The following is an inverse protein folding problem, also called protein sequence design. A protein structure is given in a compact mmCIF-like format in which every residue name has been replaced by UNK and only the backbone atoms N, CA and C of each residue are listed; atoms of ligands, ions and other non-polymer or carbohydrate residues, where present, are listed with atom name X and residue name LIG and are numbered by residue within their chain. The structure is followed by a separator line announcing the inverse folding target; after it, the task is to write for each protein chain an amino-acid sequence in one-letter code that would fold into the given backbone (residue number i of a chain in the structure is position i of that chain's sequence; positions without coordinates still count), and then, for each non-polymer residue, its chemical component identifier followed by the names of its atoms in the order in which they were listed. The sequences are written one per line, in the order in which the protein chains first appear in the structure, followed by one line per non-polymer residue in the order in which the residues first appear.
data_IF_546250696121
#
_entry.id   IF_546250696121
#
_cell.length_a   1.000
_cell.length_b   1.000
_cell.length_c   1.000
_cell.angle_alpha   90.00
_cell.angle_beta   90.00
_cell.angle_gamma   90.00
#
_symmetry.space_group_name_H-M   'P 1'
#
loop_
_entity.id
_entity.type
_entity.pdbx_description
1 polymer ?
#
# COMPACT_ATOMS: atom_id res chain seq x y z
N UNK A 1 -3.64 12.33 26.45
CA UNK A 1 -2.76 12.10 25.98
C UNK A 1 -1.78 13.68 26.18
N UNK A 2 -2.85 14.56 26.64
CA UNK A 2 -1.77 15.74 27.08
C UNK A 2 -1.54 16.72 25.71
N UNK A 3 -1.30 16.19 24.84
CA UNK A 3 -1.21 16.46 23.17
C UNK A 3 -1.87 18.11 23.23
N UNK A 4 -1.61 19.16 22.35
CA UNK A 4 -2.21 20.82 22.56
C UNK A 4 -2.35 20.40 21.14
N UNK A 5 -2.58 19.50 20.31
CA UNK A 5 -2.84 19.42 18.94
C UNK A 5 -3.78 17.86 18.57
N UNK A 6 -4.85 18.24 17.51
CA UNK A 6 -5.25 16.97 17.15
C UNK A 6 -5.57 17.42 15.41
N UNK A 7 -5.72 16.22 14.97
CA UNK A 7 -6.33 15.77 13.72
C UNK A 7 -7.85 14.96 13.70
N UNK A 8 -8.64 15.54 13.47
CA UNK A 8 -10.26 15.01 13.56
C UNK A 8 -10.73 14.28 11.84
N UNK A 9 -10.42 13.13 11.97
CA UNK A 9 -10.87 12.10 10.88
C UNK A 9 -12.42 11.67 10.93
N UNK A 10 -13.21 11.98 10.45
CA UNK A 10 -14.64 11.34 10.47
C UNK A 10 -14.23 9.77 10.11
N UNK A 11 -15.21 9.16 10.57
CA UNK A 11 -15.48 7.78 10.87
C UNK A 11 -17.18 7.46 10.61
N UNK A 12 -17.80 6.41 9.88
CA UNK A 12 -18.84 6.16 9.70
C UNK A 12 -19.94 7.30 8.90
N UNK A 13 -19.54 8.77 8.62
CA UNK A 13 -20.10 9.61 8.57
C UNK A 13 -20.66 10.30 9.39
N UNK A 14 -19.69 10.56 11.05
CA UNK A 14 -19.53 11.14 11.94
C UNK A 14 -18.53 12.31 11.96
N UNK A 15 -18.56 12.93 12.76
CA UNK A 15 -19.78 13.80 12.97
C UNK A 15 -20.58 14.12 11.84
N UNK A 16 -21.51 14.41 11.69
CA UNK A 16 -22.64 15.17 10.48
C UNK A 16 -22.28 16.25 10.92
N UNK A 17 -22.39 17.20 9.78
CA UNK A 17 -22.49 18.58 9.43
C UNK A 17 -24.06 18.63 9.78
N UNK A 18 -24.33 20.39 10.45
CA UNK A 18 -23.44 21.30 10.48
C UNK A 18 -22.10 20.89 11.84
N UNK A 19 -20.81 21.55 11.23
CA UNK A 19 -19.49 21.04 12.46
C UNK A 19 -19.11 21.61 13.48
N UNK A 20 -20.08 22.69 13.75
CA UNK A 20 -19.58 24.10 14.55
C UNK A 20 -20.04 23.54 16.69
N UNK A 21 -20.63 22.66 16.53
CA UNK A 21 -21.19 22.28 18.08
C UNK A 21 -20.16 21.33 17.84
N UNK A 22 -19.73 19.86 17.22
CA UNK A 22 -18.52 19.63 17.47
C UNK A 22 -17.54 19.59 17.53
N UNK A 23 -16.99 21.42 16.92
CA UNK A 23 -15.80 21.95 17.02
C UNK A 23 -15.99 22.73 18.21
N UNK A 24 -16.46 22.99 19.43
CA UNK A 24 -16.48 23.62 20.22
C UNK A 24 -15.46 23.02 21.37
N UNK A 25 -15.59 21.62 21.94
CA UNK A 25 -14.23 20.96 22.57
C UNK A 25 -12.37 21.31 21.84
N UNK A 26 -12.52 21.45 20.69
CA UNK A 26 -11.12 21.90 20.21
C UNK A 26 -10.72 23.24 19.91
N UNK A 27 -11.88 24.17 20.56
CA UNK A 27 -11.13 25.94 20.48
C UNK A 27 -10.15 26.10 21.74
N UNK A 28 -9.58 25.24 22.66
CA UNK A 28 -8.52 25.17 23.38
C UNK A 28 -7.41 24.63 23.08
N UNK A 29 -7.45 24.14 22.12
CA UNK A 29 -6.22 23.52 21.65
C UNK A 29 -5.72 24.25 20.92
N UNK A 30 -4.18 23.91 20.92
CA UNK A 30 -3.03 25.33 19.53
C UNK A 30 -2.97 24.65 18.02
N UNK A 31 -3.88 23.40 17.90
CA UNK A 31 -3.48 23.74 16.53
C UNK A 31 -4.46 22.31 16.07
N UNK A 32 -5.54 22.14 15.23
CA UNK A 32 -6.68 21.57 14.85
C UNK A 32 -6.30 21.44 13.00
N UNK A 33 -6.46 19.97 12.88
CA UNK A 33 -6.81 20.22 11.31
C UNK A 33 -7.82 19.14 11.18
N UNK A 34 -8.80 19.18 10.63
CA UNK A 34 -9.95 18.55 10.43
C UNK A 34 -10.41 17.54 9.13
N UNK A 35 -10.61 16.78 8.74
CA UNK A 35 -10.22 15.95 7.67
C UNK A 35 -10.95 16.20 6.30
N UNK A 36 -11.02 16.42 5.31
CA UNK A 36 -11.81 16.23 3.88
C UNK A 36 -11.92 15.25 3.07
N UNK A 37 -11.33 14.24 3.28
CA UNK A 37 -11.64 13.11 2.94
C UNK A 37 -11.41 11.94 4.40
N UNK A 38 -12.77 11.78 5.06
CA UNK A 38 -12.56 10.42 6.01
C UNK A 38 -12.23 9.03 6.09
N UNK A 39 -12.51 8.13 6.81
CA UNK A 39 -12.01 6.85 6.90
C UNK A 39 -12.96 6.17 5.86
N UNK A 40 -11.81 5.00 5.64
CA UNK A 40 -12.19 4.60 3.95
C UNK A 40 -12.39 5.53 2.72
N UNK A 41 -11.31 6.54 2.59
CA UNK A 41 -11.44 7.43 1.75
C UNK A 41 -12.73 8.29 1.33
N UNK A 42 -13.76 8.04 2.40
CA UNK A 42 -15.36 8.84 1.85
C UNK A 42 -15.19 10.63 2.19
N UNK A 43 -15.59 10.83 1.07
CA UNK A 43 -15.30 12.17 0.96
C UNK A 43 -16.53 12.86 -0.02
N UNK A 44 -17.43 14.44 0.26
CA UNK A 44 -18.39 14.98 -0.86
C UNK A 44 -18.36 16.51 -0.99
N UNK A 45 -18.61 17.12 -2.04
CA UNK A 45 -18.27 18.47 -1.81
C UNK A 45 -18.84 19.61 -1.00
N UNK A 46 -19.92 18.61 -0.83
CA UNK A 46 -21.09 19.62 0.65
C UNK A 46 -20.11 19.48 2.06
N UNK A 47 -19.23 18.07 2.71
CA UNK A 47 -18.48 18.27 3.58
C UNK A 47 -17.71 18.81 3.26
N UNK A 48 -16.66 19.21 2.55
CA UNK A 48 -15.72 20.17 2.09
C UNK A 48 -16.38 21.08 2.45
N UNK A 49 -17.23 22.01 1.92
CA UNK A 49 -17.41 23.21 2.00
C UNK A 49 -17.88 23.75 3.85
N UNK A 50 -18.55 22.56 4.80
CA UNK A 50 -18.74 22.76 5.65
C UNK A 50 -17.62 22.66 6.42
N UNK A 51 -16.76 22.27 5.96
CA UNK A 51 -14.94 22.39 6.60
C UNK A 51 -13.92 23.30 6.60
N UNK A 52 -14.86 24.08 5.34
CA UNK A 52 -14.32 25.47 4.76
C UNK A 52 -14.82 26.63 5.33
N UNK A 53 -16.02 26.79 5.55
CA UNK A 53 -17.13 27.12 6.68
C UNK A 53 -16.36 27.61 8.27
N UNK A 54 -16.48 26.21 8.82
CA UNK A 54 -15.62 26.05 10.10
C UNK A 54 -14.30 26.59 10.22
N UNK A 55 -13.66 26.00 9.07
CA UNK A 55 -12.19 26.81 9.15
C UNK A 55 -12.06 28.49 9.28
N UNK A 56 -12.98 29.11 8.41
CA UNK A 56 -13.04 30.60 8.10
C UNK A 56 -13.68 30.97 9.76
N UNK A 57 -14.38 30.41 10.85
CA UNK A 57 -15.04 30.43 12.03
C UNK A 57 -13.76 30.40 13.04
N UNK A 58 -12.74 29.29 12.83
CA UNK A 58 -12.08 28.89 13.96
C UNK A 58 -10.47 29.09 13.41
N UNK A 59 -9.84 29.97 14.14
CA UNK A 59 -8.76 30.56 13.92
C UNK A 59 -7.71 29.48 14.21
N UNK A 60 -7.99 28.28 15.36
CA UNK A 60 -6.67 27.24 15.77
C UNK A 60 -7.29 26.34 14.59
N UNK A 61 -7.93 26.37 13.77
CA UNK A 61 -7.98 25.60 12.49
C UNK A 61 -7.08 25.59 11.71
N UNK A 62 -6.13 24.98 11.77
CA UNK A 62 -4.24 25.20 10.63
C UNK A 62 -4.45 24.40 9.63
N UNK A 63 -5.28 23.40 9.31
CA UNK A 63 -4.79 22.84 7.89
C UNK A 63 -6.65 21.46 8.35
N UNK A 64 -6.76 21.27 6.60
CA UNK A 64 -6.87 20.54 6.45
C UNK A 64 -6.55 18.77 6.03
N UNK A 65 -6.97 18.13 6.21
CA UNK A 65 -6.52 16.25 6.21
C UNK A 65 -7.51 15.83 4.97
N UNK A 66 -6.64 14.56 5.27
CA UNK A 66 -7.20 13.69 4.19
C UNK A 66 -6.35 12.20 4.14
N UNK A 67 -7.68 11.51 4.94
CA UNK A 67 -7.13 9.86 5.45
C UNK A 67 -7.80 9.17 4.40
N UNK A 68 -6.81 7.72 4.16
CA UNK A 68 -7.45 6.58 3.39
C UNK A 68 -7.12 7.59 2.05
N UNK A 69 -6.44 8.39 1.57
CA UNK A 69 -6.43 9.20 0.15
C UNK A 69 -6.23 8.27 -0.94
N UNK A 70 -5.66 7.52 -0.62
CA UNK A 70 -4.86 6.58 -1.48
C UNK A 70 -5.63 5.27 -1.55
N UNK A 71 -5.90 5.24 -2.62
CA UNK A 71 -6.41 3.31 -3.09
C UNK A 71 -5.59 2.60 -3.36
N UNK A 72 -3.95 2.56 -3.32
CA UNK A 72 -3.18 1.90 -3.56
C UNK A 72 -2.98 0.59 -2.51
N UNK A 73 -3.96 -0.24 -2.49
CA UNK A 73 -3.87 -1.71 -1.57
C UNK A 73 -2.68 -2.04 -1.48
N UNK A 74 -1.86 -3.09 -0.21
CA UNK A 74 -0.87 -3.71 0.10
C UNK A 74 -1.04 -5.12 -1.49
N UNK A 75 -2.19 -5.13 -1.61
CA UNK A 75 -3.05 -5.80 -3.28
C UNK A 75 -2.76 -5.10 -4.35
N UNK A 76 -3.33 -4.20 -4.42
CA UNK A 76 -2.24 -3.51 -5.81
C UNK A 76 -1.03 -4.07 -6.49
N UNK A 77 0.05 -4.43 -5.42
CA UNK A 77 1.39 -5.92 -5.81
C UNK A 77 0.41 -6.92 -6.04
N UNK A 78 -1.22 -6.95 -5.43
CA UNK A 78 -1.39 -8.51 -6.29
C UNK A 78 -1.99 -8.95 -7.98
N UNK A 79 -1.04 -8.56 -8.71
CA UNK A 79 -1.64 -9.31 -9.63
C UNK A 79 -1.26 -11.33 -9.54
N UNK A 80 -1.91 -11.41 -9.36
CA UNK A 80 -2.11 -12.87 -8.81
C UNK A 80 -3.03 -13.03 -10.17
N UNK A 81 -2.47 -14.31 -11.46
CA UNK A 81 -3.38 -15.17 -11.85
C UNK A 81 -4.37 -15.97 -10.96
N UNK A 82 -5.00 -16.51 -10.91
CA UNK A 82 -6.06 -17.73 -10.19
C UNK A 82 -6.82 -18.28 -11.39
N UNK A 83 -6.71 -19.49 -11.19
CA UNK A 83 -7.62 -20.92 -11.83
C UNK A 83 -9.07 -20.77 -10.94
N UNK A 84 -9.93 -21.63 -11.19
CA UNK A 84 -11.44 -21.31 -10.47
C UNK A 84 -10.88 -22.27 -9.42
N UNK A 85 -12.31 -22.65 -8.80
CA UNK A 85 -12.59 -23.44 -8.06
C UNK A 85 -12.32 -25.41 -8.32
N UNK A 86 -11.90 -26.11 -7.18
CA UNK A 86 -12.18 -27.15 -8.04
C UNK A 86 -11.67 -27.65 -9.28
N UNK A 87 -10.70 -27.03 -9.61
CA UNK A 87 -10.45 -26.95 -11.09
C UNK A 87 -9.90 -28.65 -11.51
N UNK A 88 -9.76 -29.12 -12.55
CA UNK A 88 -9.14 -30.13 -13.33
C UNK A 88 -8.15 -30.29 -13.30
N UNK A 89 -7.14 -30.69 -12.62
CA UNK A 89 -5.30 -30.54 -13.22
C UNK A 89 -5.36 -31.48 -14.52
N UNK A 90 -4.03 -31.52 -15.50
CA UNK A 90 -3.40 -30.13 -15.09
C UNK A 90 -3.93 -28.78 -15.93
N UNK A 91 -3.71 -28.01 -15.03
CA UNK A 91 -4.06 -26.29 -15.57
C UNK A 91 -2.97 -25.53 -16.35
N UNK A 92 -3.39 -25.99 -17.58
CA UNK A 92 -2.31 -25.19 -18.66
C UNK A 92 -2.48 -23.70 -18.66
N UNK A 93 -0.75 -23.29 -18.88
CA UNK A 93 -0.70 -22.01 -18.61
C UNK A 93 0.04 -21.70 -20.12
N UNK A 94 -0.29 -20.76 -21.07
CA UNK A 94 1.03 -20.60 -22.28
C UNK A 94 1.09 -19.41 -22.55
N UNK A 95 2.19 -18.95 -22.69
CA UNK A 95 2.93 -18.16 -22.95
C UNK A 95 3.41 -17.91 -24.31
N UNK A 96 3.08 -17.04 -25.07
CA UNK A 96 3.25 -16.79 -26.85
C UNK A 96 4.49 -15.43 -27.08
N UNK A 97 5.77 -15.81 -27.41
CA UNK A 97 6.50 -14.68 -27.47
C UNK A 97 6.19 -13.82 -28.40
N UNK A 98 6.04 -12.76 -28.88
CA UNK A 98 6.05 -11.77 -30.16
C UNK A 98 7.43 -12.28 -31.69
N UNK A 99 8.53 -12.38 -30.56
CA UNK A 99 9.47 -12.37 -31.39
C UNK A 99 10.28 -14.01 -30.88
N UNK A 100 11.21 -14.66 -31.16
CA UNK A 100 11.72 -15.60 -30.56
C UNK A 100 12.50 -15.05 -29.62
N UNK A 101 13.03 -15.96 -28.42
CA UNK A 101 13.88 -15.33 -27.13
C UNK A 101 14.83 -16.77 -26.83
N UNK A 102 16.11 -16.57 -26.50
CA UNK A 102 16.59 -17.82 -25.99
C UNK A 102 16.78 -17.55 -23.91
N UNK A 103 15.58 -17.87 -23.55
CA UNK A 103 16.14 -18.00 -22.27
C UNK A 103 16.68 -18.89 -21.75
N UNK A 104 17.54 -18.58 -20.68
CA UNK A 104 18.55 -19.44 -19.70
C UNK A 104 17.85 -20.13 -19.12
N UNK A 105 16.78 -18.87 -17.86
CA UNK A 105 16.11 -19.24 -17.17
C UNK A 105 14.59 -18.74 -17.43
N UNK A 106 13.93 -19.78 -16.45
CA UNK A 106 12.60 -19.15 -15.76
C UNK A 106 12.32 -18.98 -14.25
N UNK A 107 11.96 -17.92 -14.04
CA UNK A 107 11.64 -17.50 -12.70
C UNK A 107 10.25 -17.39 -12.69
N UNK A 108 9.48 -18.01 -11.43
CA UNK A 108 7.53 -18.21 -11.23
C UNK A 108 7.43 -17.89 -9.62
N UNK A 109 6.77 -17.05 -9.32
CA UNK A 109 6.70 -16.37 -8.07
C UNK A 109 5.25 -16.91 -7.72
N UNK A 110 5.08 -17.95 -6.70
CA UNK A 110 3.89 -18.44 -5.65
C UNK A 110 2.81 -17.23 -5.70
N UNK A 111 1.35 -17.53 -5.83
CA UNK A 111 0.40 -16.75 -5.65
C UNK A 111 0.74 -16.41 -4.17
N UNK A 112 0.06 -14.92 -3.95
CA UNK A 112 -0.04 -14.19 -2.57
C UNK A 112 -1.20 -14.24 -2.05
N UNK A 113 -2.08 -14.67 -2.36
CA UNK A 113 -3.63 -15.01 -2.02
C UNK A 113 -3.91 -14.86 -0.57
N UNK A 114 -5.00 -14.26 0.09
CA UNK A 114 -5.05 -13.90 1.18
C UNK A 114 -5.50 -14.85 2.08
N UNK A 115 -6.38 -15.78 1.59
CA UNK A 115 -6.82 -16.74 2.21
C UNK A 115 -5.91 -18.27 2.35
N UNK A 116 -5.04 -18.09 1.49
CA UNK A 116 -4.02 -19.33 1.50
C UNK A 116 -3.85 -20.32 0.70
N UNK A 117 -5.26 -20.41 0.29
CA UNK A 117 -5.63 -21.41 -1.02
C UNK A 117 -4.47 -20.89 -2.26
N UNK A 118 -5.45 -21.35 -3.64
CA UNK A 118 -4.54 -21.29 -4.87
C UNK A 118 -3.12 -20.97 -5.43
N UNK A 119 -2.31 -22.25 -4.32
CA UNK A 119 -1.02 -22.27 -4.37
C UNK A 119 -0.29 -23.50 -5.28
N UNK A 120 0.21 -22.92 -6.30
CA UNK A 120 0.78 -23.95 -7.22
C UNK A 120 1.41 -25.46 -6.60
N UNK A 121 1.36 -26.10 -6.85
CA UNK A 121 2.78 -27.74 -6.34
C UNK A 121 3.61 -27.93 -6.49
N UNK A 122 2.91 -28.88 -8.07
CA UNK A 122 3.77 -29.69 -8.99
C UNK A 122 3.73 -29.47 -10.76
N UNK A 123 4.96 -28.20 -11.38
CA UNK A 123 4.66 -27.89 -12.22
C UNK A 123 5.35 -28.90 -12.82
N UNK A 124 5.10 -29.17 -14.45
CA UNK A 124 6.10 -29.34 -15.56
C UNK A 124 6.56 -28.29 -16.53
N UNK A 125 7.38 -27.81 -17.03
CA UNK A 125 7.65 -26.33 -18.55
C UNK A 125 7.69 -27.02 -19.59
N UNK A 126 6.89 -27.07 -20.15
CA UNK A 126 6.84 -27.10 -21.69
C UNK A 126 7.80 -26.03 -22.78
N UNK A 127 8.76 -26.20 -23.17
CA UNK A 127 9.05 -25.17 -24.14
C UNK A 127 8.80 -25.31 -25.97
N UNK A 128 8.63 -24.23 -26.85
CA UNK A 128 8.28 -24.53 -28.25
C UNK A 128 8.90 -23.71 -28.99
N UNK A 129 9.98 -24.41 -29.74
CA UNK A 129 10.66 -23.45 -30.99
C UNK A 129 9.70 -22.81 -32.00
N UNK A 130 8.45 -23.50 -31.90
CA UNK A 130 7.40 -23.21 -33.42
C UNK A 130 5.83 -23.36 -32.66
N UNK A 131 5.75 -22.38 -33.13
CA UNK A 131 3.76 -22.13 -32.59
C UNK A 131 2.71 -23.62 -32.93
N UNK A 132 3.53 -24.74 -32.00
CA UNK A 132 2.80 -26.23 -32.21
C UNK A 132 3.73 -27.01 -31.70
N UNK A 133 5.14 -27.18 -32.07
CA UNK A 133 5.56 -28.16 -31.16
C UNK A 133 5.77 -28.04 -29.82
N UNK A 134 5.54 -28.44 -28.57
CA UNK A 134 5.93 -28.39 -27.10
C UNK A 134 6.62 -29.90 -26.77
N UNK A 135 8.00 -29.66 -26.05
CA UNK A 135 8.93 -30.55 -26.00
C UNK A 135 9.34 -30.00 -23.94
N UNK A 136 8.29 -30.72 -22.97
CA UNK A 136 8.88 -30.72 -21.48
C UNK A 136 10.20 -30.61 -21.23
N UNK A 137 10.80 -29.98 -20.64
CA UNK A 137 12.00 -29.14 -20.08
C UNK A 137 12.57 -29.07 -18.89
N UNK A 138 11.78 -29.45 -18.35
CA UNK A 138 12.13 -29.48 -16.70
C UNK A 138 10.60 -29.41 -16.01
N UNK A 139 10.90 -30.12 -14.59
CA UNK A 139 9.92 -30.48 -13.53
C UNK A 139 10.33 -29.96 -12.50
N UNK A 140 9.66 -28.89 -11.78
CA UNK A 140 9.42 -28.86 -10.41
C UNK A 140 8.58 -28.72 -8.94
N UNK A 141 9.00 -28.69 -8.04
CA UNK A 141 7.81 -27.93 -6.83
C UNK A 141 8.16 -26.57 -6.47
N UNK A 142 7.00 -26.12 -6.39
CA UNK A 142 6.89 -24.72 -5.87
C UNK A 142 6.52 -24.89 -4.81
N UNK A 143 7.21 -24.14 -4.07
CA UNK A 143 7.20 -23.85 -2.26
C UNK A 143 5.75 -24.06 -1.99
N UNK A 144 4.79 -23.99 -0.64
CA UNK A 144 3.51 -23.28 -0.27
C UNK A 144 4.35 -22.07 1.03
N UNK A 145 4.64 -21.27 0.41
CA UNK A 145 4.88 -19.91 1.21
C UNK A 145 4.57 -18.89 0.30
N UNK A 146 3.72 -17.90 0.66
CA UNK A 146 3.28 -17.19 -0.19
C UNK A 146 4.23 -16.31 -0.90
N UNK A 147 4.46 -15.86 -1.78
CA UNK A 147 5.40 -15.15 -2.96
C UNK A 147 6.98 -16.12 -3.15
N UNK A 148 6.86 -17.29 -2.55
CA UNK A 148 8.16 -18.04 -2.93
C UNK A 148 8.30 -18.10 -4.20
N UNK A 149 9.51 -17.87 -4.09
CA UNK A 149 10.46 -18.06 -5.83
C UNK A 149 11.21 -19.40 -6.18
N UNK A 150 10.74 -19.97 -7.57
CA UNK A 150 11.52 -20.44 -7.57
C UNK A 150 12.15 -20.27 -9.10
N UNK A 151 13.03 -20.35 -8.91
CA UNK A 151 14.36 -20.32 -10.39
C UNK A 151 14.22 -21.87 -11.13
N UNK A 152 14.31 -22.03 -12.55
CA UNK A 152 14.33 -23.05 -13.14
C UNK A 152 14.76 -23.07 -14.42
N UNK A 153 16.17 -23.83 -14.30
CA UNK A 153 16.82 -23.68 -15.42
C UNK A 153 16.62 -23.95 -16.94
N UNK A 154 16.90 -23.10 -17.90
CA UNK A 154 16.46 -23.66 -19.56
C UNK A 154 17.32 -23.65 -20.27
N UNK A 155 17.48 -24.38 -21.27
CA UNK A 155 18.56 -24.62 -22.12
C UNK A 155 19.00 -23.55 -22.98
N UNK A 156 18.89 -22.52 -22.62
CA UNK A 156 18.97 -21.71 -24.01
C UNK A 156 18.38 -21.33 -25.28
N UNK A 157 18.20 -22.31 -25.63
CA UNK A 157 17.53 -22.77 -27.09
C UNK A 157 16.62 -21.12 -27.74
N UNK A 158 16.27 -21.14 -29.18
CA UNK A 158 15.49 -20.21 -29.23
C UNK A 158 13.82 -20.79 -29.10
N UNK A 159 13.13 -20.10 -28.48
CA UNK A 159 11.42 -20.41 -28.56
C UNK A 159 10.72 -19.03 -28.57
N UNK A 160 9.36 -19.50 -29.70
CA UNK A 160 8.40 -18.56 -29.56
C UNK A 160 7.26 -18.85 -28.21
N UNK A 161 7.15 -19.88 -27.85
CA UNK A 161 6.12 -20.23 -26.56
C UNK A 161 6.88 -20.82 -25.55
N UNK A 162 6.05 -20.72 -24.48
CA UNK A 162 6.50 -21.12 -23.00
C UNK A 162 5.04 -21.62 -22.34
N UNK A 163 5.26 -23.00 -21.86
CA UNK A 163 3.80 -23.76 -21.20
C UNK A 163 4.14 -24.33 -20.07
N UNK A 164 3.49 -23.67 -18.88
CA UNK A 164 3.24 -24.43 -17.84
C UNK A 164 2.05 -25.60 -17.49
N UNK A 165 2.43 -26.74 -17.37
CA UNK A 165 1.08 -27.75 -17.13
C UNK A 165 1.77 -27.48 -15.78
N UNK A 166 0.24 -26.94 -14.75
CA UNK A 166 0.34 -26.76 -13.25
C UNK A 166 -0.47 -28.80 -13.13
N UNK A 167 0.23 -29.48 -12.50
CA UNK A 167 -0.08 -30.63 -12.02
C UNK A 167 -0.89 -30.85 -10.83
N UNK A 168 -0.45 -30.57 -10.16
CA UNK A 168 -1.10 -30.08 -8.41
C UNK A 168 -0.72 -29.18 -8.01
N UNK A 169 -1.80 -28.70 -6.83
CA UNK A 169 -2.03 -27.98 -5.64
C UNK A 169 -1.29 -28.16 -4.61
N UNK A 170 -1.07 -27.12 -3.15
CA UNK A 170 -0.68 -27.23 -1.99
C UNK A 170 -2.29 -27.31 -1.36
N UNK A 171 -3.52 -27.18 -1.78
CA UNK A 171 -4.53 -26.93 -1.22
C UNK A 171 -5.26 -28.43 -1.01
N UNK A 172 -5.41 -28.97 0.34
CA UNK A 172 -6.01 -29.77 0.87
C UNK A 172 -7.27 -29.61 0.64
N UNK A 173 -7.96 -28.17 1.31
CA UNK A 173 -9.26 -28.12 1.46
C UNK A 173 -9.29 -26.77 1.20
N UNK A 174 -11.00 -26.40 1.02
CA UNK A 174 -11.31 -24.36 0.08
C UNK A 174 -11.08 -25.00 -1.10
N UNK A 175 -10.69 -23.69 -2.08
CA UNK A 175 -10.90 -23.76 -3.10
C UNK A 175 -10.06 -24.70 -4.02
N UNK A 176 -9.80 -25.70 -3.82
CA UNK A 176 -8.47 -26.78 -4.24
C UNK A 176 -8.62 -26.54 -5.99
N UNK A 177 -7.15 -25.26 -5.99
CA UNK A 177 -7.01 -24.19 -7.34
C UNK A 177 -5.43 -24.09 -7.33
N UNK A 178 -5.57 -23.25 -7.96
CA UNK A 178 -4.04 -23.44 -8.29
C UNK A 178 -3.83 -21.32 -8.52
N UNK A 179 -2.80 -20.45 -8.21
CA UNK A 179 -2.51 -19.57 -9.10
C UNK A 179 -1.08 -19.23 -9.27
N UNK A 180 -0.58 -18.20 -9.59
CA UNK A 180 0.69 -17.49 -9.73
C UNK A 180 0.91 -15.94 -9.62
N UNK A 181 1.41 -15.31 -8.95
CA UNK A 181 1.98 -13.80 -8.78
C UNK A 181 2.73 -13.73 -9.90
N UNK A 182 3.71 -14.09 -10.32
CA UNK A 182 4.61 -13.47 -11.56
C UNK A 182 5.05 -15.11 -12.28
N UNK A 183 5.38 -14.79 -14.11
CA UNK A 183 6.60 -15.07 -14.30
C UNK A 183 7.42 -14.37 -14.93
N UNK A 184 8.81 -14.80 -14.75
CA UNK A 184 9.68 -13.91 -15.79
C UNK A 184 10.88 -15.05 -16.65
N UNK A 185 11.33 -14.35 -18.35
CA UNK A 185 12.48 -14.99 -18.54
C UNK A 185 13.72 -14.16 -18.54
N UNK A 186 14.42 -14.65 -18.23
CA UNK A 186 15.84 -14.13 -18.43
C UNK A 186 16.76 -14.96 -19.09
N UNK A 187 17.84 -14.27 -19.44
CA UNK A 187 19.36 -14.55 -20.52
C UNK A 187 20.14 -14.39 -19.07
N UNK A 188 21.60 -14.84 -19.13
CA UNK A 188 22.22 -14.48 -18.49
C UNK A 188 22.75 -13.26 -18.05
N UNK A 189 22.17 -12.44 -18.90
CA UNK A 189 22.90 -11.06 -18.55
C UNK A 189 21.59 -10.26 -18.43
N UNK A 190 20.33 -10.67 -18.90
CA UNK A 190 19.28 -9.80 -18.39
C UNK A 190 17.94 -10.48 -18.62
N UNK A 191 16.42 -9.72 -18.33
CA UNK A 191 15.47 -9.93 -18.19
C UNK A 191 14.56 -9.94 -19.41
N UNK A 192 14.40 -10.76 -20.20
CA UNK A 192 13.22 -10.83 -21.54
C UNK A 192 11.65 -9.94 -21.68
N UNK A 193 11.56 -9.27 -21.82
CA UNK A 193 10.67 -8.36 -22.06
C UNK A 193 9.33 -9.27 -22.34
N UNK A 194 8.38 -9.25 -21.52
CA UNK A 194 7.06 -9.99 -21.97
C UNK A 194 6.01 -8.67 -21.65
N UNK A 195 6.62 -7.93 -22.12
CA UNK A 195 5.09 -6.67 -22.36
C UNK A 195 4.40 -6.79 -23.85
N UNK A 196 5.04 -7.44 -24.64
CA UNK A 196 4.04 -7.69 -26.22
C UNK A 196 3.93 -9.17 -25.99
N UNK A 197 3.78 -10.28 -25.34
CA UNK A 197 3.66 -11.44 -25.08
C UNK A 197 2.35 -11.91 -24.81
N UNK A 198 1.80 -12.60 -25.23
CA UNK A 198 0.07 -12.89 -25.23
C UNK A 198 -0.28 -14.22 -24.07
N UNK A 199 -0.28 -14.22 -23.20
CA UNK A 199 -0.82 -15.49 -22.38
C UNK A 199 -2.30 -15.77 -22.63
N UNK A 200 -2.16 -17.31 -22.28
CA UNK A 200 -3.80 -18.15 -22.23
C UNK A 200 -3.14 -18.90 -20.88
N UNK A 201 -4.71 -19.04 -19.99
CA UNK A 201 -5.07 -20.08 -19.12
C UNK A 201 -6.04 -21.04 -19.65
N UNK A 202 -5.89 -22.57 -19.49
CA UNK A 202 -7.21 -23.18 -19.46
C UNK A 202 -8.56 -22.53 -18.29
N UNK A 203 -7.93 -21.81 -17.39
CA UNK A 203 -8.79 -22.10 -16.20
C UNK A 203 -8.86 -20.35 -15.88
N UNK A 204 -9.42 -19.71 -15.68
CA UNK A 204 -9.12 -18.06 -14.67
C UNK A 204 -11.08 -17.69 -14.01
N UNK A 205 -10.24 -17.31 -12.92
CA UNK A 205 -10.89 -16.98 -11.69
C UNK A 205 -11.53 -15.45 -12.16
N UNK A 206 -12.52 -15.17 -11.48
CA UNK A 206 -13.21 -13.52 -12.17
C UNK A 206 -12.32 -12.73 -11.75
N UNK A 207 -11.59 -11.18 -12.66
CA UNK A 207 -11.10 -10.91 -12.42
C UNK A 207 -9.03 -10.94 -11.91
N UNK A 208 -9.39 -12.14 -12.21
CA UNK A 208 -7.64 -12.80 -11.84
C UNK A 208 -7.17 -13.37 -13.78
N UNK A 209 -7.15 -12.37 -14.39
CA UNK A 209 -6.48 -12.82 -15.48
C UNK A 209 -5.20 -13.24 -15.90
N UNK A 210 -4.80 -14.06 -16.60
CA UNK A 210 -3.21 -14.74 -16.58
C UNK A 210 -2.31 -13.46 -17.50
N UNK A 211 -2.80 -12.27 -18.04
CA UNK A 211 -1.99 -11.31 -18.53
C UNK A 211 -1.52 -10.60 -17.36
N UNK A 212 -2.34 -10.90 -16.16
CA UNK A 212 -1.81 -9.61 -15.10
C UNK A 212 -0.07 -10.66 -13.93
N UNK A 213 0.03 -11.99 -14.92
CA UNK A 213 1.60 -12.45 -14.36
C UNK A 213 2.38 -12.17 -15.20
N UNK A 214 2.73 -11.74 -16.19
CA UNK A 214 3.10 -11.56 -17.63
C UNK A 214 4.02 -10.03 -17.52
N UNK A 215 3.67 -8.96 -15.94
CA UNK A 215 4.31 -8.14 -15.58
C UNK A 215 5.86 -7.79 -16.01
N UNK A 216 6.37 -7.79 -17.08
CA UNK A 216 7.27 -6.70 -17.03
C UNK A 216 6.64 -5.19 -16.78
N UNK A 217 7.07 -4.61 -15.50
CA UNK A 217 6.05 -3.20 -15.64
C UNK A 217 5.71 -2.08 -16.91
N UNK A 218 3.87 -2.94 -17.28
CA UNK A 218 3.60 -1.65 -17.35
C UNK A 218 3.78 -0.63 -16.09
N UNK A 219 4.33 -0.14 -16.59
CA UNK A 219 5.00 1.14 -15.85
C UNK A 219 3.14 1.93 -15.93
N UNK A 220 2.58 1.75 -14.80
CA UNK A 220 1.19 2.07 -14.26
C UNK A 220 0.72 3.46 -15.01
N UNK A 221 1.28 3.65 -15.85
CA UNK A 221 1.50 4.93 -16.42
C UNK A 221 -0.17 5.65 -16.25
N UNK A 222 0.06 7.05 -15.37
CA UNK A 222 -0.66 7.71 -14.79
C UNK A 222 -0.56 7.75 -13.74
N UNK A 223 -2.13 9.16 -12.87
CA UNK A 223 -2.10 9.15 -11.11
C UNK A 223 -2.08 8.28 -10.30
N UNK A 224 -1.96 7.95 -9.29
CA UNK A 224 -2.73 6.60 -8.49
C UNK A 224 -3.58 6.90 -7.92
N UNK A 225 -4.64 5.88 -7.95
CA UNK A 225 -6.65 5.79 -7.68
C UNK A 225 -6.46 6.32 -6.35
N UNK A 226 -7.10 6.90 -5.87
CA UNK A 226 -7.07 8.28 -4.91
C UNK A 226 -8.97 8.68 -4.48
N UNK A 227 -9.14 9.36 -3.68
CA UNK A 227 -10.65 9.70 -3.48
C UNK A 227 -10.75 11.24 -4.29
N UNK A 228 -10.05 12.03 -4.81
CA UNK A 228 -9.94 13.41 -5.47
C UNK A 228 -8.96 12.80 -6.81
N UNK A 229 -9.22 13.39 -7.77
CA UNK A 229 -8.53 13.28 -9.18
C UNK A 229 -7.54 14.81 -8.73
N UNK A 230 -6.40 14.38 -9.23
CA UNK A 230 -5.65 15.65 -8.76
C UNK A 230 -5.93 17.37 -9.38
N UNK A 231 -6.91 17.75 -10.53
CA UNK A 231 -7.59 18.45 -10.87
C UNK A 231 -8.52 18.69 -9.77
N UNK A 232 -9.38 18.06 -8.65
CA UNK A 232 -9.57 18.64 -7.53
C UNK A 232 -9.17 19.65 -6.58
N UNK A 233 -7.80 18.15 -6.56
CA UNK A 233 -7.07 18.52 -5.15
C UNK A 233 -6.35 20.36 -5.75
N UNK A 234 -6.15 20.58 -7.02
CA UNK A 234 -5.76 21.68 -7.37
C UNK A 234 -6.88 23.23 -6.68
N UNK A 235 -7.97 22.64 -7.18
CA UNK A 235 -9.17 23.57 -6.66
C UNK A 235 -9.15 23.51 -5.16
N UNK A 236 -8.99 22.63 -4.46
CA UNK A 236 -9.27 22.85 -3.07
C UNK A 236 -7.96 23.73 -2.38
N UNK A 237 -6.68 23.27 -3.43
CA UNK A 237 -5.52 23.86 -3.03
C UNK A 237 -5.50 25.79 -3.27
N UNK A 238 -6.44 25.67 -3.91
CA UNK A 238 -6.44 27.27 -4.60
C UNK A 238 -7.74 28.11 -3.32
N UNK A 239 -8.38 27.41 -2.83
CA UNK A 239 -9.36 27.65 -1.79
C UNK A 239 -8.85 27.88 -0.69
N UNK A 240 -7.94 26.35 0.14
CA UNK A 240 -7.25 26.95 0.82
C UNK A 240 -5.90 27.91 1.30
N UNK A 241 -5.56 28.25 0.05
CA UNK A 241 -4.60 29.07 0.14
C UNK A 241 -5.33 30.90 0.79
N UNK A 242 -6.46 30.86 0.38
CA UNK A 242 -7.30 32.01 0.70
C UNK A 242 -8.16 32.63 1.69
N UNK A 243 -8.30 31.37 2.75
CA UNK A 243 -9.31 31.43 3.73
C UNK A 243 -9.23 32.23 4.38
N UNK A 244 -9.60 33.27 4.48
CA UNK A 244 -9.96 34.46 5.10
C UNK A 244 -8.65 34.95 4.98
N UNK A 245 -7.78 35.29 4.30
CA UNK A 245 -7.04 35.92 4.02
C UNK A 245 -4.97 35.16 5.15
N UNK A 246 -5.79 33.49 5.50
CA UNK A 246 -4.30 32.84 5.85
C UNK A 246 -4.22 31.31 4.96
N UNK A 247 -3.31 30.88 4.79
CA UNK A 247 -2.99 29.83 3.93
C UNK A 247 -3.14 28.33 5.26
N UNK A 248 -4.03 27.57 4.35
CA UNK A 248 -4.36 26.26 5.57
C UNK A 248 -3.72 25.29 5.21
N UNK A 249 -3.21 24.51 5.96
CA UNK A 249 -2.04 23.29 5.34
C UNK A 249 -3.25 22.32 4.92
N UNK A 250 -3.03 21.61 3.83
CA UNK A 250 -3.16 20.15 3.38
C UNK A 250 -2.44 19.15 3.64
N UNK A 251 -2.67 18.29 4.46
CA UNK A 251 -2.46 16.97 5.07
C UNK A 251 -2.79 15.45 4.20
N UNK A 252 -2.23 14.59 4.52
CA UNK A 252 -2.12 13.83 3.46
C UNK A 252 -1.82 12.24 4.43
N UNK A 253 -2.94 11.49 4.48
CA UNK A 253 -2.34 10.02 5.27
C UNK A 253 -1.61 8.91 3.98
N UNK A 254 -0.41 8.35 4.10
CA UNK A 254 0.26 7.92 3.53
C UNK A 254 1.27 6.94 4.27
N UNK A 255 0.63 5.32 3.74
CA UNK A 255 0.72 4.11 3.86
C UNK A 255 2.14 3.67 3.29
N UNK A 256 2.93 2.99 4.45
CA UNK A 256 4.56 2.79 3.67
C UNK A 256 4.25 1.56 2.26
N UNK A 257 3.25 0.75 2.57
CA UNK A 257 2.87 -0.23 1.67
C UNK A 257 2.69 0.85 -0.34
N UNK A 258 2.18 2.35 0.21
CA UNK A 258 1.95 3.18 -0.97
C UNK A 258 2.97 4.11 -1.58
N UNK A 259 3.99 3.34 -1.18
CA UNK A 259 5.14 4.63 -1.54
C UNK A 259 5.59 4.32 -3.68
N UNK A 260 4.22 4.96 -3.97
CA UNK A 260 4.49 4.67 -5.70
C UNK A 260 4.48 5.93 -6.48
N UNK A 261 5.68 6.14 -6.93
CA UNK A 261 5.66 7.55 -8.42
C UNK A 261 4.42 8.19 -8.46
N UNK A 262 3.16 6.90 -8.71
CA UNK A 262 2.20 7.46 -9.34
C UNK A 262 1.48 8.68 -8.48
N UNK A 263 1.37 8.60 -6.87
CA UNK A 263 1.06 9.56 -5.62
C UNK A 263 1.70 11.08 -6.04
N UNK A 264 3.15 11.11 -6.82
CA UNK A 264 3.64 12.01 -6.76
C UNK A 264 2.89 13.79 -7.31
N UNK A 265 2.08 13.74 -8.20
CA UNK A 265 1.28 14.19 -8.72
C UNK A 265 0.06 15.05 -8.00
N UNK A 266 -0.71 14.03 -7.10
CA UNK A 266 -1.56 14.69 -5.68
C UNK A 266 -0.51 14.81 -4.72
N UNK A 267 0.71 14.44 -4.58
CA UNK A 267 1.59 15.19 -3.61
C UNK A 267 2.10 16.94 -3.61
N UNK A 268 2.25 16.89 -4.69
CA UNK A 268 2.08 18.19 -4.81
C UNK A 268 1.49 19.24 -4.69
N UNK A 269 0.33 19.29 -4.20
CA UNK A 269 -0.88 20.33 -4.12
C UNK A 269 -0.85 20.00 -2.33
N UNK A 270 0.08 19.03 -1.45
CA UNK A 270 0.42 18.63 -0.23
C UNK A 270 1.13 19.22 0.06
N UNK A 271 1.08 19.50 1.43
CA UNK A 271 1.95 20.41 2.09
C UNK A 271 2.72 19.40 3.74
N UNK A 272 1.85 18.53 3.59
CA UNK A 272 2.26 17.41 4.83
C UNK A 272 2.35 16.07 4.84
N UNK A 273 2.92 15.46 4.10
CA UNK A 273 2.69 13.63 4.50
C UNK A 273 3.03 13.50 5.95
N UNK A 274 1.70 12.55 6.37
CA UNK A 274 1.92 11.65 7.08
C UNK A 274 1.98 10.32 7.38
N UNK A 275 3.34 9.84 7.68
CA UNK A 275 3.80 8.27 7.06
C UNK A 275 3.31 7.23 8.47
N UNK A 276 2.94 6.18 7.90
CA UNK A 276 1.94 5.52 8.76
C UNK A 276 2.57 3.71 8.22
N UNK A 277 2.74 2.84 9.58
CA UNK A 277 3.27 1.83 9.23
C UNK A 277 1.73 0.89 9.42
N UNK A 278 1.14 0.27 8.68
CA UNK A 278 -0.24 -0.45 8.76
C UNK A 278 -0.45 -1.68 10.07
N UNK A 279 1.08 -2.52 9.23
CA UNK A 279 1.49 -3.73 10.43
C UNK A 279 2.68 -3.29 11.44
N UNK A 280 2.18 -3.93 12.59
CA UNK A 280 3.34 -3.25 13.37
C UNK A 280 4.76 -4.27 13.04
N UNK A 281 4.55 -5.36 12.23
CA UNK A 281 5.57 -6.30 11.68
C UNK A 281 6.34 -5.43 11.25
N UNK A 282 5.79 -4.77 10.13
CA UNK A 282 6.85 -3.68 9.22
C UNK A 282 7.52 -2.98 10.24
N UNK A 283 7.44 -2.42 11.32
CA UNK A 283 8.16 -1.64 11.68
C UNK A 283 9.97 -1.75 11.43
N UNK A 284 10.21 -2.69 11.42
CA UNK A 284 11.55 -3.32 11.42
C UNK A 284 12.01 -2.66 9.89
N UNK A 285 11.49 -2.04 9.09
CA UNK A 285 11.33 -1.21 7.87
C UNK A 285 11.19 0.05 7.60
N UNK A 286 10.97 0.66 8.87
CA UNK A 286 10.53 1.97 9.07
C UNK A 286 11.22 3.04 8.34
N UNK A 287 12.62 3.01 8.75
CA UNK A 287 13.88 3.66 8.86
C UNK A 287 14.10 3.28 6.73
N UNK A 288 13.91 1.94 6.30
CA UNK A 288 14.63 2.67 4.91
C UNK A 288 13.03 2.79 4.18
N UNK A 289 11.62 2.68 4.66
CA UNK A 289 10.57 2.84 3.93
C UNK A 289 10.67 4.89 3.96
N UNK A 290 11.45 5.12 5.26
CA UNK A 290 11.36 6.50 5.18
C UNK A 290 12.17 7.14 4.65
N UNK A 291 13.42 6.92 4.06
CA UNK A 291 14.64 7.27 3.21
C UNK A 291 13.43 7.21 1.23
N UNK A 292 13.20 6.33 1.41
CA UNK A 292 12.43 6.05 -0.03
C UNK A 292 11.35 7.18 -0.03
N UNK A 293 10.52 7.82 1.02
CA UNK A 293 9.98 8.42 0.65
C UNK A 293 10.47 10.03 0.82
N UNK A 294 11.53 10.33 1.57
CA UNK A 294 12.39 11.63 1.34
C UNK A 294 12.82 11.75 0.25
N UNK A 295 13.83 10.40 -0.89
CA UNK A 295 13.52 10.47 -2.20
C UNK A 295 12.93 11.12 -3.08
N UNK A 296 11.21 10.53 -3.10
CA UNK A 296 10.23 10.75 -3.57
C UNK A 296 9.50 11.98 -3.31
N UNK A 297 9.85 12.64 -2.18
CA UNK A 297 9.52 14.06 -1.56
C UNK A 297 9.90 14.70 -1.37
N UNK A 298 11.50 14.96 -1.58
CA UNK A 298 12.42 15.76 -0.78
C UNK A 298 12.41 16.72 0.09
N UNK A 299 10.88 17.32 -0.38
CA UNK A 299 10.72 19.20 0.40
C UNK A 299 9.92 19.04 0.96
N UNK A 300 8.49 17.23 1.12
CA UNK A 300 7.86 17.89 1.64
C UNK A 300 7.80 17.23 3.41
N UNK A 301 7.20 18.62 4.39
CA UNK A 301 7.00 17.82 5.76
C UNK A 301 6.47 16.66 6.00
N UNK A 302 6.86 16.26 7.38
CA UNK A 302 6.75 14.60 7.23
C UNK A 302 6.30 14.69 8.94
N UNK A 303 5.01 14.13 8.99
CA UNK A 303 4.59 13.71 10.43
C UNK A 303 4.73 11.84 10.65
N UNK A 304 5.44 11.59 11.42
CA UNK A 304 5.49 9.82 11.89
C UNK A 304 4.35 9.74 12.59
N UNK A 305 3.46 8.96 11.56
CA UNK A 305 2.09 8.10 11.93
C UNK A 305 2.47 6.78 13.36
N UNK A 306 2.41 7.14 14.37
CA UNK A 306 2.60 5.82 15.34
C UNK A 306 0.80 5.22 15.57
N UNK A 307 0.27 3.87 15.49
CA UNK A 307 -0.07 3.13 16.04
C UNK A 307 0.31 2.47 17.13
N UNK A 308 -0.82 2.82 18.32
CA UNK A 308 -0.83 2.34 19.69
C UNK A 308 -1.49 0.68 19.86
N UNK A 309 -2.45 0.53 18.58
CA UNK A 309 -2.99 -1.05 18.13
C UNK A 309 -2.63 -1.37 17.21
N UNK A 310 -2.23 -2.66 17.36
CA UNK A 310 -2.05 -3.32 15.62
C UNK A 310 -3.54 -3.29 15.00
N UNK A 311 -4.23 -2.45 14.43
CA UNK A 311 -5.33 -2.42 13.48
C UNK A 311 -5.20 -3.92 12.34
N UNK A 312 -3.74 -3.62 11.75
CA UNK A 312 -3.71 -4.57 10.81
C UNK A 312 -3.58 -5.90 11.16
N UNK A 313 -3.11 -6.15 12.34
CA UNK A 313 -2.54 -7.19 12.58
C UNK A 313 -3.61 -7.82 13.44
N UNK A 314 -4.96 -6.97 13.79
CA UNK A 314 -5.40 -7.76 14.63
C UNK A 314 -5.82 -7.70 16.64
N UNK A 315 -4.14 -7.14 16.73
CA UNK A 315 -3.51 -7.38 18.45
C UNK A 315 -2.78 -5.91 18.77
N UNK A 316 -2.65 -6.19 19.92
CA UNK A 316 -1.67 -5.14 20.86
C UNK A 316 -0.70 -4.94 20.16
N UNK A 317 0.16 -4.14 20.28
CA UNK A 317 1.21 -3.45 19.72
C UNK A 317 2.32 -4.15 20.68
N UNK A 318 3.61 -4.77 20.40
CA UNK A 318 4.45 -4.79 21.71
C UNK A 318 5.12 -4.13 22.18
N UNK A 319 5.33 -3.69 23.80
CA UNK A 319 5.97 -2.39 23.91
C UNK A 319 7.23 -2.41 23.53
N UNK A 320 8.18 -2.91 23.20
CA UNK A 320 9.22 -2.98 21.94
C UNK A 320 9.59 -2.28 21.20
N UNK A 321 8.29 -2.43 20.20
CA UNK A 321 7.61 -1.81 19.20
C UNK A 321 7.53 -0.56 19.34
N UNK A 322 6.33 -0.67 20.32
CA UNK A 322 5.89 1.09 20.64
C UNK A 322 6.90 1.73 21.12
N UNK A 323 7.95 1.21 22.01
CA UNK A 323 8.95 2.40 22.23
C UNK A 323 10.24 2.66 21.26
N UNK A 324 10.42 1.40 20.20
CA UNK A 324 11.20 1.56 18.89
C UNK A 324 10.62 2.72 18.43
N UNK A 325 9.51 2.75 17.57
CA UNK A 325 9.05 4.01 16.82
C UNK A 325 8.89 5.28 17.31
N UNK A 326 8.20 5.26 18.69
CA UNK A 326 9.05 6.46 19.29
C UNK A 326 10.32 7.21 19.64
N UNK A 327 11.18 6.37 20.18
CA UNK A 327 12.14 6.99 20.03
C UNK A 327 13.01 7.16 18.90
N UNK A 328 13.03 6.66 18.12
CA UNK A 328 13.22 6.59 16.74
C UNK A 328 12.54 7.97 15.82
N UNK A 329 11.13 8.26 16.17
CA UNK A 329 10.70 9.07 15.82
C UNK A 329 11.32 10.84 16.77
N UNK A 330 11.46 10.63 18.17
CA UNK A 330 12.07 11.88 18.82
C UNK A 330 13.48 11.63 18.18
N UNK A 331 14.45 10.71 17.84
CA UNK A 331 16.12 11.30 17.39
C UNK A 331 15.34 11.85 15.79
N UNK A 332 14.65 11.30 15.00
CA UNK A 332 14.54 12.18 13.92
C UNK A 332 13.51 14.03 14.00
N UNK A 333 12.76 13.94 15.37
CA UNK A 333 12.58 15.23 15.18
C UNK A 333 13.23 16.23 15.63
N UNK A 334 14.63 15.91 17.03
CA UNK A 334 15.76 16.29 16.96
C UNK A 334 16.67 16.66 15.86
N UNK A 335 17.07 15.52 14.86
CA UNK A 335 17.50 15.95 13.86
C UNK A 335 16.63 16.85 12.49
N UNK A 336 15.53 17.41 12.62
CA UNK A 336 14.80 17.99 12.23
C UNK A 336 14.22 17.04 10.65
N UNK A 337 14.66 15.84 10.56
CA UNK A 337 14.29 15.11 9.43
C UNK A 337 12.72 15.03 9.23
N UNK A 338 12.03 14.72 10.60
CA UNK A 338 10.22 15.04 10.81
C UNK A 338 10.02 16.48 11.45
N UNK A 339 8.84 16.66 10.91
CA UNK A 339 8.03 18.04 11.29
C UNK A 339 7.01 17.22 12.87
N UNK A 340 7.09 16.40 13.03
CA UNK A 340 5.78 15.76 14.01
C UNK A 340 5.71 14.51 14.64
N UNK A 341 4.97 13.98 15.16
CA UNK A 341 4.25 12.84 15.36
C UNK A 341 3.06 12.73 15.44
N UNK A 342 2.28 11.49 15.33
CA UNK A 342 0.85 11.39 15.21
C UNK A 342 0.73 10.68 16.12
N UNK A 343 0.01 10.15 17.07
CA UNK A 343 -0.63 9.54 17.73
C UNK A 343 -2.10 9.11 17.67
N UNK A 344 -2.52 7.84 17.16
CA UNK A 344 -3.60 7.57 16.21
C UNK A 344 -4.70 7.16 17.66
N UNK A 345 -4.97 7.88 18.00
CA UNK A 345 -6.43 7.76 19.31
C UNK A 345 -7.47 7.29 19.23
N UNK A 346 -7.96 7.25 18.18
CA UNK A 346 -9.78 6.39 17.83
C UNK A 346 -10.14 6.40 19.23
N UNK A 347 -10.33 5.10 19.81
CA UNK A 347 -11.36 4.72 20.81
C UNK A 347 -10.56 3.96 21.52
N UNK A 348 -9.05 3.58 21.50
CA UNK A 348 -7.82 2.52 22.61
C UNK A 348 -7.24 3.80 23.56
N UNK A 349 -7.41 5.05 23.80
CA UNK A 349 -6.79 6.00 24.97
C UNK A 349 -6.96 5.49 26.01
N UNK A 350 -8.69 5.33 26.24
CA UNK A 350 -9.10 4.97 27.70
C UNK A 350 -9.63 3.36 28.18
N UNK A 351 -8.91 2.22 26.94
CA UNK A 351 -8.60 1.42 27.30
C UNK A 351 -8.01 0.42 28.28
N UNK A 352 -7.37 1.28 28.72
CA UNK A 352 -6.21 0.54 29.67
C UNK A 352 -5.10 -0.16 29.23
N UNK A 353 -5.07 -0.08 27.52
CA UNK A 353 -4.02 -0.83 26.82
C UNK A 353 -2.24 0.11 27.11
N UNK A 354 -1.59 -1.23 27.39
CA UNK A 354 -0.23 -1.10 27.96
C UNK A 354 0.25 -0.33 27.05
N UNK A 355 0.77 0.13 25.73
CA UNK A 355 1.17 0.64 25.13
C UNK A 355 0.61 2.25 24.65
N UNK A 356 -0.81 2.33 25.11
CA UNK A 356 -1.02 3.70 25.39
C UNK A 356 -0.91 4.28 26.72
N UNK A 357 -0.68 3.58 27.59
CA UNK A 357 0.01 4.22 28.86
C UNK A 357 1.59 4.57 28.84
N UNK A 358 2.35 3.67 28.09
CA UNK A 358 3.54 3.83 27.91
C UNK A 358 3.46 4.75 27.29
N UNK A 359 2.73 5.31 26.10
CA UNK A 359 3.38 6.38 25.16
C UNK A 359 2.58 7.45 26.10
N UNK A 360 1.70 7.36 27.05
CA UNK A 360 1.00 8.74 27.96
C UNK A 360 2.58 9.16 28.87
N UNK A 361 3.19 8.19 28.93
CA UNK A 361 4.17 8.20 30.05
C UNK A 361 5.78 9.04 29.47
N UNK A 362 5.99 8.30 28.49
CA UNK A 362 6.89 9.10 27.48
C UNK A 362 6.47 10.34 26.74
N UNK A 363 5.21 10.40 26.27
CA UNK A 363 5.32 11.75 25.89
C UNK A 363 5.25 13.38 27.13
N UNK A 364 4.99 13.05 28.90
CA UNK A 364 5.04 13.75 29.70
C UNK A 364 6.72 13.70 30.29
N UNK A 365 7.65 12.72 30.23
CA UNK A 365 8.87 12.72 29.99
C UNK A 365 9.27 14.13 29.02
N UNK A 366 9.50 13.36 28.39
CA UNK A 366 9.93 13.57 26.82
C UNK A 366 9.03 14.84 25.72
N UNK A 367 7.83 15.70 25.88
CA UNK A 367 7.40 16.35 25.35
C UNK A 367 7.75 17.68 25.50
N UNK A 368 8.05 18.04 26.45
CA UNK A 368 8.63 19.82 26.58
C UNK A 368 10.25 19.69 26.31
N UNK A 369 10.52 18.61 25.95
CA UNK A 369 12.36 18.91 25.71
C UNK A 369 12.34 19.63 24.60
N UNK A 370 13.55 20.88 24.58
CA UNK A 370 13.71 21.12 23.18
C UNK A 370 14.07 20.25 22.26
N UNK A 371 13.44 21.08 21.18
CA UNK A 371 13.52 20.01 19.62
C UNK A 371 15.21 20.61 18.99
#
# INVERSE_FOLDING_TARGET
MGVPNIILVRYGGKPAPPFEQYAVPFKSLKRVHWSITGAGGATSDEERQYVFQLAAAMPNLTGVFMDDFFHLGPDEETANWLAENNVSFPVLLTVTLPTPARPTQLELVQSTWHSGDYRCKDIAVDLAVSGGDWQETARIQLPNTPGAIRQVPLPGTSIRGLRLRILSTHDTTGAISCGLRRLRLRTDAEEIPLQDATARASSTYPGHDVDKILADKKKITGEAPAALAVEQLRRIRQQLDQVHGRRLDLGVTLYTHQLDPRILPHLEFCDVISLWTWNFEDLKDLEANFERLKEMAPRKRIWLGCYMWGFGSGKPIPITLMRRQCELGLQWLKQGRIDGMIFLATNICDLGLEAVEWCRQWIAQVGDQPL
#
